data_IF_234504163831
#
_entry.id   IF_234504163831
#
_cell.length_a   1.000
_cell.length_b   1.000
_cell.length_c   1.000
_cell.angle_alpha   90.00
_cell.angle_beta   90.00
_cell.angle_gamma   90.00
#
_symmetry.space_group_name_H-M   'P 1'
#
loop_
_entity.id
_entity.type
_entity.pdbx_description
1 polymer ?
#
# COMPACT_ATOMS: atom_id res chain seq x y z
N UNK A 1 -14.80 4.50 -10.97
CA UNK A 1 -13.59 3.84 -11.18
C UNK A 1 -13.46 2.27 -11.19
N UNK A 2 -12.55 1.75 -12.30
CA UNK A 2 -12.51 0.48 -12.55
C UNK A 2 -12.66 -0.45 -11.04
N UNK A 3 -13.07 -1.63 -10.95
CA UNK A 3 -12.76 -2.60 -10.02
C UNK A 3 -11.76 -2.85 -9.66
N UNK A 4 -11.04 -2.92 -8.19
CA UNK A 4 -9.86 -3.74 -8.38
C UNK A 4 -10.08 -5.17 -8.30
N UNK A 5 -8.85 -5.77 -9.00
CA UNK A 5 -9.23 -7.17 -8.98
C UNK A 5 -9.09 -7.83 -7.73
N UNK A 6 -9.70 -8.82 -7.68
CA UNK A 6 -10.06 -9.54 -6.37
C UNK A 6 -8.64 -10.31 -5.75
N UNK A 7 -8.22 -10.65 -4.58
CA UNK A 7 -6.51 -11.02 -4.38
C UNK A 7 -6.85 -12.63 -4.39
N UNK A 8 -6.20 -13.07 -5.24
CA UNK A 8 -5.88 -14.71 -4.97
C UNK A 8 -5.56 -14.87 -3.57
N UNK A 9 -6.40 -16.27 -2.96
CA UNK A 9 -5.98 -17.07 -2.10
C UNK A 9 -4.76 -16.83 -1.59
N UNK A 10 -3.33 -16.85 -2.32
CA UNK A 10 -2.23 -16.93 -2.34
C UNK A 10 -2.27 -15.80 -1.79
N UNK A 11 -2.57 -14.32 -2.89
CA UNK A 11 -1.85 -13.26 -1.62
C UNK A 11 -2.73 -12.75 -1.01
N UNK A 12 -3.75 -13.23 -0.45
CA UNK A 12 -4.34 -13.26 0.77
C UNK A 12 -3.54 -13.84 1.95
N UNK A 13 -3.28 -15.01 1.88
CA UNK A 13 -2.04 -15.43 2.70
C UNK A 13 -0.86 -14.44 2.76
N UNK A 14 -0.56 -14.48 2.29
CA UNK A 14 1.09 -13.52 1.82
C UNK A 14 0.37 -12.07 2.75
N UNK A 15 -0.37 -11.98 2.50
CA UNK A 15 -0.63 -10.54 3.73
C UNK A 15 -0.65 -10.67 4.34
N UNK A 16 -1.22 -11.66 5.30
CA UNK A 16 -0.95 -11.90 6.73
C UNK A 16 0.28 -12.14 6.86
N UNK A 17 1.79 -11.96 6.37
CA UNK A 17 2.83 -11.95 6.76
C UNK A 17 3.23 -10.40 7.04
N UNK A 18 3.61 -10.29 8.09
CA UNK A 18 4.57 -9.17 8.38
C UNK A 18 5.84 -8.84 7.87
N UNK A 19 6.27 -9.78 7.46
CA UNK A 19 7.78 -9.54 6.78
C UNK A 19 7.28 -9.19 5.13
N UNK A 20 6.49 -9.60 4.47
CA UNK A 20 5.91 -9.39 3.48
C UNK A 20 5.24 -7.80 3.22
N UNK A 21 4.84 -7.42 4.50
CA UNK A 21 4.04 -6.23 4.28
C UNK A 21 5.01 -5.70 4.69
N UNK A 22 6.11 -4.98 5.23
CA UNK A 22 7.31 -4.50 5.27
C UNK A 22 8.26 -4.46 3.79
N UNK A 23 8.27 -5.98 3.48
CA UNK A 23 9.17 -5.72 2.32
C UNK A 23 8.33 -5.09 0.94
N UNK A 24 7.09 -5.20 0.93
CA UNK A 24 6.18 -4.47 -0.16
C UNK A 24 5.98 -3.03 0.23
N UNK A 25 6.51 -2.38 1.50
CA UNK A 25 6.90 -0.90 2.19
C UNK A 25 7.81 -0.50 1.65
N UNK A 26 9.14 -1.41 1.98
CA UNK A 26 10.35 -1.17 1.31
C UNK A 26 10.91 -0.80 -0.10
N UNK A 27 9.97 -1.57 -0.86
CA UNK A 27 9.57 -1.61 -2.45
C UNK A 27 9.44 -0.20 -3.08
N UNK A 28 8.45 -0.04 -2.04
CA UNK A 28 7.53 1.33 -2.71
C UNK A 28 8.35 1.88 -2.27
N UNK A 29 9.06 2.33 -1.04
CA UNK A 29 9.73 3.26 -1.06
C UNK A 29 10.88 3.52 -2.15
N UNK A 30 11.33 2.72 -2.24
CA UNK A 30 12.89 2.23 -3.01
C UNK A 30 12.33 2.93 -4.13
N UNK A 31 11.22 2.29 -4.90
CA UNK A 31 10.64 2.33 -6.49
C UNK A 31 10.21 4.14 -6.52
N UNK A 32 10.04 4.78 -5.50
CA UNK A 32 9.71 6.04 -5.37
C UNK A 32 11.01 6.96 -5.25
N UNK A 33 12.27 6.48 -4.64
CA UNK A 33 13.55 7.38 -4.77
C UNK A 33 13.73 7.26 -6.13
N UNK A 34 13.74 6.11 -6.62
CA UNK A 34 14.74 5.70 -7.55
C UNK A 34 14.07 6.27 -8.87
N UNK A 35 12.34 6.86 -9.16
CA UNK A 35 12.24 7.93 -10.02
C UNK A 35 11.71 9.04 -9.23
N UNK A 36 12.62 9.42 -8.69
CA UNK A 36 12.94 11.02 -8.27
C UNK A 36 11.33 11.37 -7.06
N UNK A 37 10.49 10.56 -6.98
CA UNK A 37 8.97 11.25 -6.16
C UNK A 37 9.41 11.42 -4.89
N UNK A 38 8.82 12.22 -4.10
CA UNK A 38 8.39 12.60 -3.02
C UNK A 38 6.79 11.64 -2.01
N UNK A 39 7.25 10.84 -1.48
CA UNK A 39 6.19 10.46 -0.63
C UNK A 39 5.54 11.61 0.32
N UNK A 40 4.76 12.04 -0.04
CA UNK A 40 3.87 12.79 1.13
C UNK A 40 3.46 12.39 2.15
N UNK A 41 3.30 13.06 3.43
CA UNK A 41 3.13 12.58 5.02
C UNK A 41 1.84 11.91 4.67
N UNK A 42 0.65 11.80 3.93
CA UNK A 42 -0.59 11.22 3.85
C UNK A 42 -0.39 9.69 3.71
N UNK A 43 0.49 9.59 2.53
CA UNK A 43 0.55 8.31 1.32
C UNK A 43 1.94 7.92 2.82
N UNK A 44 3.21 8.15 3.30
CA UNK A 44 3.74 7.68 4.13
C UNK A 44 3.12 6.92 5.34
N UNK A 45 2.15 7.93 6.12
CA UNK A 45 1.13 7.06 7.16
C UNK A 45 0.29 6.17 6.81
N UNK A 46 -0.48 6.12 5.49
CA UNK A 46 -0.98 4.63 4.89
C UNK A 46 0.12 3.62 5.15
N UNK A 47 1.29 3.67 4.26
CA UNK A 47 2.40 2.51 4.47
C UNK A 47 2.91 2.53 5.87
N UNK A 48 2.72 3.27 6.70
CA UNK A 48 2.99 2.72 8.09
C UNK A 48 1.78 2.00 8.85
N UNK A 49 0.92 2.48 8.42
CA UNK A 49 -0.55 1.41 8.66
C UNK A 49 -0.70 -0.16 7.96
N UNK A 50 -0.19 0.19 7.20
CA UNK A 50 -0.44 -1.32 6.18
C UNK A 50 0.73 -2.55 6.25
N UNK A 51 1.98 -1.43 6.93
CA UNK A 51 3.40 -2.13 7.44
C UNK A 51 2.67 -3.10 8.62
N UNK A 52 1.94 -2.46 9.67
CA UNK A 52 1.75 -2.72 10.92
C UNK A 52 0.64 -3.54 10.95
N UNK A 53 -0.70 -3.83 9.91
CA UNK A 53 -1.31 -4.54 9.60
C UNK A 53 -3.06 -3.94 10.29
N UNK A 54 -2.82 -2.74 10.25
CA UNK A 54 -3.66 -2.10 10.36
C UNK A 54 -5.11 -1.77 9.23
N UNK A 55 -4.14 -1.52 8.34
CA UNK A 55 -4.98 -1.77 6.92
C UNK A 55 -4.50 -2.52 5.88
N UNK A 56 -5.35 -3.11 5.04
CA UNK A 56 -5.00 -4.32 3.93
C UNK A 56 -4.31 -3.38 2.85
N UNK A 57 -3.46 -4.06 2.09
CA UNK A 57 -3.55 -3.79 0.29
C UNK A 57 -4.73 -2.87 -0.18
N UNK A 58 -5.69 -3.29 -0.48
CA UNK A 58 -6.79 -2.98 -0.92
C UNK A 58 -7.09 -1.49 -0.47
N UNK A 59 -7.51 -1.46 1.20
CA UNK A 59 -7.43 0.01 1.28
C UNK A 59 -6.42 0.86 1.48
N UNK A 60 -5.55 0.31 1.29
CA UNK A 60 -3.91 1.39 1.03
C UNK A 60 -4.00 1.86 -0.33
N UNK A 61 -4.59 0.96 -1.52
CA UNK A 61 -4.79 1.56 -2.88
C UNK A 61 -5.74 2.70 -3.11
N UNK A 62 -6.93 2.29 -2.14
CA UNK A 62 -8.29 2.66 -2.18
C UNK A 62 -8.57 4.50 -1.59
N UNK A 63 -7.32 3.95 -0.48
CA UNK A 63 -7.07 5.70 0.19
C UNK A 63 -5.56 6.66 -0.27
N UNK A 64 -4.83 5.74 -2.02
CA UNK A 64 -3.83 6.54 -2.19
C UNK A 64 -4.96 7.23 -3.58
N UNK A 65 -5.47 6.72 -4.47
CA UNK A 65 -6.41 6.08 -5.27
C UNK A 65 -7.64 7.60 -5.30
N UNK A 66 -7.94 7.69 -4.04
CA UNK A 66 -9.23 9.08 -3.93
C UNK A 66 -8.68 10.23 -4.13
N UNK A 67 -9.29 10.93 -5.44
CA UNK A 67 -9.02 12.53 -5.07
C UNK A 67 -9.94 12.93 -3.98
N UNK A 68 -9.61 13.93 -3.06
CA UNK A 68 -10.01 14.76 -2.13
C UNK A 68 -11.02 14.89 -3.10
N UNK A 69 -12.40 14.23 -3.20
CA UNK A 69 -13.48 14.99 -3.07
C UNK A 69 -13.84 15.99 -2.14
N UNK A 70 -13.83 17.26 -2.26
CA UNK A 70 -14.08 17.99 -1.99
C UNK A 70 -15.62 18.65 -2.28
#
# INVERSE_FOLDING_TARGET
MPRLPELTPEDAELERDPTFRREVVENILEGAEERGLLIDRRCRRLLEQYERGTIDCHALYYEIGRPVLH
#
